data_IF_083379998832
#
_entry.id   IF_083379998832
#
_cell.length_a   1.000
_cell.length_b   1.000
_cell.length_c   1.000
_cell.angle_alpha   90.00
_cell.angle_beta   90.00
_cell.angle_gamma   90.00
#
_symmetry.space_group_name_H-M   'P 1'
#
loop_
_entity.id
_entity.type
_entity.pdbx_description
1 polymer ?
#
# COMPACT_ATOMS: atom_id res chain seq x y z
N UNK A 1 -33.06 -10.58 13.23
CA UNK A 1 -32.76 -10.86 12.20
C UNK A 1 -32.24 -10.36 10.96
N UNK A 2 -32.61 -8.95 10.99
CA UNK A 2 -32.76 -8.02 9.75
C UNK A 2 -31.91 -7.44 9.44
N UNK A 3 -31.36 -6.92 10.73
CA UNK A 3 -29.57 -6.11 10.68
C UNK A 3 -28.89 -7.12 10.44
N UNK A 4 -28.69 -8.57 10.25
CA UNK A 4 -27.46 -9.40 9.98
C UNK A 4 -27.47 -9.37 8.10
N UNK A 5 -28.59 -9.62 7.81
CA UNK A 5 -28.25 -9.32 6.27
C UNK A 5 -27.59 -7.98 5.78
N UNK A 6 -28.06 -6.82 6.07
CA UNK A 6 -27.26 -5.32 5.58
C UNK A 6 -25.97 -5.30 5.79
N UNK A 7 -25.40 -6.00 7.07
CA UNK A 7 -23.76 -6.42 7.46
C UNK A 7 -23.61 -7.09 6.36
N UNK A 8 -24.10 -8.70 6.24
CA UNK A 8 -23.22 -9.47 5.21
C UNK A 8 -23.45 -8.44 3.74
N UNK A 9 -24.63 -7.64 3.31
CA UNK A 9 -24.51 -6.92 1.96
C UNK A 9 -23.44 -5.80 2.13
N UNK A 10 -22.86 -5.11 3.28
CA UNK A 10 -22.02 -4.05 3.41
C UNK A 10 -20.36 -5.18 2.96
N UNK A 11 -20.53 -6.24 3.42
CA UNK A 11 -19.56 -6.94 2.81
C UNK A 11 -19.14 -7.92 1.82
N UNK A 12 -19.63 -7.30 0.72
CA UNK A 12 -20.25 -7.87 -0.76
C UNK A 12 -20.12 -7.54 -2.13
N UNK A 13 -19.15 -5.88 -1.84
CA UNK A 13 -19.27 -5.34 -2.88
C UNK A 13 -18.13 -4.36 -3.35
N UNK A 14 -16.97 -4.56 -3.80
CA UNK A 14 -15.42 -4.47 -3.01
C UNK A 14 -14.98 -3.81 -4.45
N UNK A 15 -13.29 -3.42 -4.63
CA UNK A 15 -12.27 -2.57 -5.22
C UNK A 15 -11.48 -3.45 -6.02
N UNK A 16 -10.48 -2.91 -6.88
CA UNK A 16 -9.60 -2.66 -8.25
C UNK A 16 -7.96 -2.17 -7.43
N UNK A 17 -7.08 -2.75 -7.41
CA UNK A 17 -5.69 -2.57 -6.96
C UNK A 17 -4.94 -3.22 -7.35
N UNK A 18 -3.22 -2.48 -8.01
CA UNK A 18 -2.55 -3.45 -8.47
C UNK A 18 -1.42 -3.44 -7.10
N UNK A 19 -1.51 -2.73 -5.59
CA UNK A 19 -1.57 -3.43 -4.40
C UNK A 19 -2.29 -3.44 -3.49
N UNK A 20 -2.31 -4.82 -2.63
CA UNK A 20 -3.22 -4.97 -2.14
C UNK A 20 -3.43 -4.01 -0.72
N UNK A 21 -4.02 -3.67 -0.08
CA UNK A 21 -4.37 -2.46 0.64
C UNK A 21 -3.87 -3.24 1.87
N UNK A 22 -3.08 -2.78 2.51
CA UNK A 22 -2.62 -3.48 3.96
C UNK A 22 -3.28 -2.77 5.27
N UNK A 23 -4.10 -2.97 5.12
CA UNK A 23 -5.32 -2.55 6.60
C UNK A 23 -5.46 -1.36 7.31
N UNK A 24 -5.26 -1.43 8.21
CA UNK A 24 -5.33 0.16 9.22
C UNK A 24 -3.60 0.59 9.74
N UNK A 25 -2.84 0.01 9.34
CA UNK A 25 -1.59 0.66 9.32
C UNK A 25 -1.24 1.49 8.01
N UNK A 26 -2.07 1.34 7.14
CA UNK A 26 -1.93 1.82 5.56
C UNK A 26 -2.77 2.66 5.72
N UNK A 27 -2.59 3.64 4.15
CA UNK A 27 -4.15 4.48 3.95
C UNK A 27 -4.30 3.61 2.78
N UNK A 28 -5.13 4.45 1.77
CA UNK A 28 -5.68 3.14 0.71
C UNK A 28 -4.68 2.76 -0.40
N UNK A 29 -3.66 3.32 -0.60
CA UNK A 29 -2.72 3.36 -2.06
C UNK A 29 -1.09 3.07 -1.17
N UNK A 30 -1.15 4.10 0.35
CA UNK A 30 -0.04 4.19 0.42
C UNK A 30 0.69 3.61 1.69
N UNK A 31 1.25 2.65 2.17
CA UNK A 31 1.83 1.69 3.11
C UNK A 31 2.58 2.32 3.75
N UNK A 32 2.37 2.22 5.47
CA UNK A 32 3.67 2.28 6.17
C UNK A 32 4.46 1.38 6.41
N UNK A 33 5.65 1.73 6.39
CA UNK A 33 6.77 0.83 6.82
C UNK A 33 7.02 -0.01 7.90
N UNK A 34 5.38 0.55 8.81
CA UNK A 34 5.62 -0.36 10.31
C UNK A 34 5.14 -1.64 9.67
N UNK A 35 5.22 -2.93 10.07
CA UNK A 35 4.65 -3.99 10.05
C UNK A 35 3.56 -4.46 11.40
N UNK A 36 2.60 -4.76 11.44
CA UNK A 36 2.06 -5.40 12.35
C UNK A 36 2.61 -5.71 13.70
N UNK A 37 1.94 -5.74 14.64
CA UNK A 37 2.37 -6.84 15.59
C UNK A 37 2.61 -7.85 16.17
N UNK A 38 3.89 -9.04 16.21
CA UNK A 38 3.48 -10.29 16.72
C UNK A 38 2.32 -10.80 17.02
N UNK A 39 1.83 -11.54 16.34
CA UNK A 39 0.70 -12.31 16.75
C UNK A 39 -1.04 -11.56 16.29
N UNK A 40 -0.47 -10.51 15.86
CA UNK A 40 -1.59 -9.97 15.48
C UNK A 40 -2.53 -9.86 13.95
N UNK A 41 -3.64 -10.31 13.88
CA UNK A 41 -4.07 -10.81 12.79
C UNK A 41 -5.35 -9.88 12.34
N UNK A 42 -5.58 -9.24 11.49
CA UNK A 42 -6.06 -8.49 10.54
C UNK A 42 -7.15 -8.62 9.23
N UNK A 43 -8.09 -8.16 8.86
CA UNK A 43 -9.30 -8.44 8.46
C UNK A 43 -9.77 -7.10 7.37
N UNK A 44 -9.02 -6.28 6.32
CA UNK A 44 -9.88 -5.20 5.85
C UNK A 44 -10.60 -5.85 4.23
N UNK A 45 -11.47 -4.89 4.26
CA UNK A 45 -12.64 -5.19 3.02
C UNK A 45 -12.30 -3.39 2.13
N UNK A 46 -12.18 -3.52 1.30
CA UNK A 46 -12.02 -2.57 0.81
C UNK A 46 -12.96 -2.06 -0.75
N UNK A 47 -14.02 -1.31 -1.04
CA UNK A 47 -14.58 -1.33 -2.19
C UNK A 47 -14.08 -0.13 -2.74
N UNK A 48 -14.33 -0.24 -4.13
CA UNK A 48 -14.25 1.42 -5.36
C UNK A 48 -15.29 0.71 -6.15
N UNK A 49 -15.59 2.28 -6.36
CA UNK A 49 -16.79 2.49 -7.14
C UNK A 49 -16.22 3.79 -8.66
N UNK A 50 -16.53 3.86 -9.33
CA UNK A 50 -16.52 4.56 -10.31
C UNK A 50 -17.90 4.41 -11.58
N UNK A 51 -18.23 5.74 -11.79
CA UNK A 51 -19.46 5.66 -12.69
C UNK A 51 -18.87 6.41 -13.94
N UNK A 52 -19.70 6.96 -15.27
CA UNK A 52 -19.87 7.52 -16.02
C UNK A 52 -20.72 7.48 -17.12
N UNK A 53 -21.55 8.57 -17.09
CA UNK A 53 -22.41 8.35 -17.93
C UNK A 53 -22.07 8.46 -19.60
N UNK A 54 -22.44 8.01 -20.60
CA UNK A 54 -22.13 8.50 -21.91
C UNK A 54 -22.32 9.16 -22.27
N UNK A 55 -21.53 10.61 -23.08
CA UNK A 55 -22.25 11.74 -23.82
C UNK A 55 -21.73 11.60 -25.23
N UNK A 56 -22.72 11.96 -26.04
CA UNK A 56 -22.33 12.08 -27.56
C UNK A 56 -21.95 12.82 -27.54
N UNK A 57 -20.28 12.73 -28.17
CA UNK A 57 -19.07 13.88 -28.66
C UNK A 57 -19.89 14.26 -30.37
N UNK A 58 -20.06 14.69 -30.52
CA UNK A 58 -20.00 15.08 -32.14
C UNK A 58 -20.45 16.86 -31.63
N UNK A 59 -20.56 17.25 -32.73
CA UNK A 59 -20.64 19.13 -33.00
C UNK A 59 -22.09 19.31 -33.39
N UNK A 60 -23.01 18.21 -32.81
CA UNK A 60 -24.24 18.46 -33.82
C UNK A 60 -25.34 17.13 -32.84
N UNK A 61 -26.71 17.20 -33.28
CA UNK A 61 -27.22 16.69 -32.22
C UNK A 61 -26.80 15.15 -32.36
N UNK A 62 -27.29 14.36 -31.25
CA UNK A 62 -27.31 13.48 -31.24
C UNK A 62 -27.98 12.37 -32.36
N UNK A 63 -27.66 11.32 -33.05
CA UNK A 63 -28.12 10.47 -33.87
C UNK A 63 -29.22 9.91 -33.11
N UNK A 64 -30.41 9.78 -33.71
CA UNK A 64 -31.73 8.89 -33.46
C UNK A 64 -31.68 7.80 -32.75
N UNK A 65 -30.30 7.17 -33.09
CA UNK A 65 -30.03 5.74 -32.70
C UNK A 65 -29.06 5.94 -31.30
N UNK A 66 -28.68 6.76 -31.00
CA UNK A 66 -27.94 7.00 -29.35
C UNK A 66 -28.58 6.70 -28.53
N UNK A 67 -28.22 5.79 -27.48
CA UNK A 67 -28.39 5.33 -26.44
C UNK A 67 -27.66 5.80 -25.51
N UNK A 68 -27.68 6.67 -24.60
CA UNK A 68 -26.79 7.06 -23.42
C UNK A 68 -27.07 5.78 -22.69
N UNK A 69 -25.38 5.15 -22.36
CA UNK A 69 -24.88 3.90 -21.28
C UNK A 69 -24.55 4.62 -20.18
N UNK A 70 -24.49 3.63 -19.20
CA UNK A 70 -23.92 3.98 -18.00
C UNK A 70 -22.44 3.12 -17.50
N UNK A 71 -21.35 3.40 -17.79
CA UNK A 71 -20.27 2.63 -17.60
C UNK A 71 -20.13 2.56 -15.80
N UNK A 72 -20.42 1.89 -15.16
CA UNK A 72 -19.57 1.44 -13.80
C UNK A 72 -18.64 0.46 -14.02
N UNK A 73 -17.81 1.04 -13.00
CA UNK A 73 -16.73 -0.30 -12.65
C UNK A 73 -16.50 -0.39 -10.89
N UNK A 74 -16.77 -1.50 -10.72
CA UNK A 74 -17.10 -2.42 -9.27
C UNK A 74 -16.10 -3.34 -9.08
N UNK A 75 -15.45 -3.43 -8.08
CA UNK A 75 -14.45 -4.55 -7.95
C UNK A 75 -14.59 -5.27 -6.42
N UNK A 76 -13.47 -5.74 -5.89
CA UNK A 76 -13.42 -6.39 -5.41
C UNK A 76 -12.55 -7.10 -3.92
N UNK A 77 -11.83 -6.21 -3.33
CA UNK A 77 -10.57 -6.49 -2.05
C UNK A 77 -11.17 -7.35 -0.45
N UNK A 78 -10.96 -8.34 -0.62
CA UNK A 78 -10.28 -8.77 1.22
C UNK A 78 -9.50 -9.06 1.79
N UNK A 79 -8.59 -8.50 2.56
CA UNK A 79 -6.93 -8.68 2.88
C UNK A 79 -6.72 -9.08 4.07
N UNK A 80 -6.42 -10.11 4.32
CA UNK A 80 -5.56 -10.72 5.41
C UNK A 80 -4.46 -10.73 5.93
N UNK A 81 -4.43 -9.65 6.74
CA UNK A 81 -2.96 -9.59 7.20
C UNK A 81 -2.37 -10.34 8.91
N UNK A 82 -1.44 -10.63 9.16
CA UNK A 82 -1.03 -11.50 9.97
C UNK A 82 0.76 -11.14 10.65
N UNK A 83 0.36 -10.52 11.61
CA UNK A 83 1.77 -9.74 12.06
C UNK A 83 2.54 -11.28 12.85
N UNK A 84 3.72 -11.61 11.92
CA UNK A 84 4.61 -13.35 12.00
C UNK A 84 5.50 -12.76 13.78
N UNK A 85 6.45 -11.51 12.47
CA UNK A 85 7.03 -11.28 13.90
C UNK A 85 6.96 -9.48 14.18
N UNK A 86 7.43 -8.64 14.80
CA UNK A 86 7.58 -7.31 15.19
C UNK A 86 7.95 -6.32 13.98
N UNK A 87 8.92 -7.34 13.01
CA UNK A 87 9.36 -6.74 12.23
C UNK A 87 9.19 -7.42 10.50
N UNK A 88 7.79 -8.55 10.78
CA UNK A 88 7.44 -9.23 9.54
C UNK A 88 6.16 -9.12 9.48
N UNK A 89 5.49 -9.32 8.48
CA UNK A 89 3.61 -9.48 8.26
C UNK A 89 4.01 -10.11 6.69
N UNK A 90 2.89 -10.57 7.31
CA UNK A 90 2.18 -11.71 5.67
C UNK A 90 0.56 -11.34 5.39
N UNK A 91 0.74 -10.51 4.15
CA UNK A 91 -0.89 -10.32 3.80
C UNK A 91 -1.20 -11.35 2.65
N UNK A 92 -2.22 -12.09 2.31
CA UNK A 92 -3.36 -12.73 1.38
C UNK A 92 -4.81 -11.71 0.97
N UNK A 93 -4.59 -11.25 0.16
CA UNK A 93 -5.74 -10.42 -0.66
C UNK A 93 -6.48 -10.91 -1.66
N UNK A 94 -7.27 -11.66 -1.69
CA UNK A 94 -7.92 -11.80 -2.79
C UNK A 94 -8.94 -11.35 -3.03
N UNK A 95 -8.92 -10.94 -4.70
CA UNK A 95 -10.23 -9.90 -4.92
C UNK A 95 -11.62 -10.86 -5.42
N UNK A 96 -12.11 -10.54 -4.45
CA UNK A 96 -13.40 -11.34 -4.18
C UNK A 96 -14.49 -10.88 -5.64
N UNK A 97 -14.49 -9.69 -5.72
CA UNK A 97 -15.84 -9.43 -6.83
C UNK A 97 -14.95 -8.52 -8.40
N UNK A 98 -15.33 -8.76 -9.65
CA UNK A 98 -14.94 -7.68 -9.91
C UNK A 98 -16.11 -7.16 -11.90
N UNK A 99 -16.86 -6.52 -11.58
CA UNK A 99 -17.23 -5.89 -12.82
C UNK A 99 -17.11 -4.82 -13.33
N UNK A 100 -16.54 -4.65 -14.98
CA UNK A 100 -15.74 -4.13 -15.30
C UNK A 100 -17.07 -3.28 -16.53
N UNK A 101 -17.89 -3.53 -16.15
CA UNK A 101 -19.21 -3.19 -17.16
C UNK A 101 -18.52 -3.73 -18.49
N UNK A 102 -17.99 -4.56 -18.69
CA UNK A 102 -18.09 -5.28 -20.17
C UNK A 102 -18.66 -6.70 -19.98
N UNK A 103 -20.03 -6.56 -20.98
CA UNK A 103 -20.91 -7.73 -21.00
C UNK A 103 -20.96 -8.54 -20.17
N UNK A 104 -21.87 -8.58 -19.04
CA UNK A 104 -21.96 -9.44 -18.10
C UNK A 104 -21.33 -10.80 -17.57
N UNK A 105 -20.22 -10.56 -17.84
CA UNK A 105 -19.20 -10.86 -16.76
C UNK A 105 -18.46 -10.66 -15.96
N UNK A 106 -18.62 -10.84 -15.01
CA UNK A 106 -18.14 -10.38 -13.77
C UNK A 106 -16.84 -11.54 -13.35
N UNK A 107 -15.59 -11.07 -12.92
CA UNK A 107 -15.20 -12.44 -12.01
C UNK A 107 -15.38 -12.30 -10.37
N UNK A 108 -15.33 -13.48 -10.39
CA UNK A 108 -15.48 -14.37 -9.25
C UNK A 108 -15.08 -15.57 -8.80
N UNK A 109 -14.10 -15.37 -8.41
CA UNK A 109 -12.81 -14.88 -7.79
C UNK A 109 -12.35 -13.94 -9.13
N UNK A 110 -11.56 -12.71 -8.40
CA UNK A 110 -10.80 -12.34 -9.38
C UNK A 110 -9.21 -13.21 -9.22
N UNK A 111 -8.14 -12.11 -9.09
CA UNK A 111 -6.50 -12.40 -8.85
C UNK A 111 -6.54 -11.96 -7.53
N UNK A 112 -5.59 -13.16 -7.39
CA UNK A 112 -5.28 -13.60 -5.43
C UNK A 112 -4.16 -12.54 -5.47
N UNK A 113 -3.73 -11.53 -4.53
CA UNK A 113 -2.68 -10.84 -4.06
C UNK A 113 -1.68 -11.30 -2.78
N UNK A 114 -0.68 -11.49 -2.63
CA UNK A 114 0.16 -11.73 -1.74
C UNK A 114 1.22 -10.73 -1.52
N UNK A 115 1.60 -10.26 0.02
CA UNK A 115 2.30 -9.76 -0.01
C UNK A 115 3.15 -10.08 1.14
N UNK A 116 4.68 -9.79 1.39
CA UNK A 116 5.76 -10.04 2.58
C UNK A 116 6.24 -8.65 2.77
N UNK A 117 6.13 -8.17 3.98
CA UNK A 117 6.51 -6.86 4.24
C UNK A 117 7.55 -7.17 5.53
N UNK A 118 9.01 -6.93 5.22
CA UNK A 118 9.91 -7.20 6.08
C UNK A 118 9.95 -4.87 6.54
N UNK A 119 9.80 -4.79 8.06
CA UNK A 119 9.97 -3.31 8.28
C UNK A 119 9.56 -3.29 9.86
N UNK A 120 9.31 -1.91 9.63
CA UNK A 120 9.53 -1.51 11.54
C UNK A 120 10.93 -0.81 11.80
N UNK A 121 12.14 -1.28 10.70
CA UNK A 121 13.23 -0.58 10.98
C UNK A 121 13.66 0.86 11.45
N UNK A 122 14.03 0.84 12.96
CA UNK A 122 13.38 2.22 13.44
C UNK A 122 15.20 3.35 12.85
N UNK A 123 15.13 4.49 12.86
CA UNK A 123 16.13 4.90 13.07
C UNK A 123 15.80 6.70 12.85
N UNK A 124 17.04 7.75 13.39
CA UNK A 124 17.24 8.78 13.72
C UNK A 124 16.22 8.90 14.57
N UNK A 125 16.46 8.20 16.42
CA UNK A 125 15.63 8.12 17.16
C UNK A 125 14.38 8.02 17.55
N UNK A 126 14.01 6.92 16.22
CA UNK A 126 12.71 6.48 15.76
C UNK A 126 12.01 7.32 15.05
N UNK A 127 11.82 8.59 14.90
CA UNK A 127 11.28 9.35 13.80
C UNK A 127 10.61 9.06 12.64
N UNK A 128 11.91 7.79 11.93
CA UNK A 128 12.08 7.16 10.51
C UNK A 128 12.12 5.91 10.89
N UNK A 129 11.38 4.96 9.90
CA UNK A 129 11.58 3.90 9.65
C UNK A 129 11.15 3.55 8.37
N UNK A 130 12.04 2.55 8.11
CA UNK A 130 12.33 1.92 7.03
C UNK A 130 11.49 0.08 6.86
N UNK A 131 11.48 -0.25 5.57
CA UNK A 131 10.38 -1.17 5.23
C UNK A 131 11.08 -1.74 4.30
N UNK A 132 10.75 -2.97 3.56
CA UNK A 132 10.87 -3.55 2.86
C UNK A 132 9.75 -4.46 2.11
N UNK A 133 8.72 -4.56 0.96
CA UNK A 133 7.43 -5.56 0.30
C UNK A 133 8.33 -6.26 -1.06
N UNK A 134 7.58 -7.57 -0.54
CA UNK A 134 7.59 -8.34 -1.66
C UNK A 134 6.20 -8.64 -1.78
N UNK A 135 5.75 -8.40 -3.37
CA UNK A 135 4.59 -8.74 -3.77
C UNK A 135 4.60 -9.69 -4.74
N UNK A 136 3.22 -10.45 -5.07
CA UNK A 136 3.02 -10.96 -6.06
C UNK A 136 1.68 -11.37 -6.17
N UNK A 137 1.26 -10.57 -7.62
CA UNK A 137 -0.15 -11.23 -7.83
C UNK A 137 -0.36 -12.59 -8.95
N UNK A 138 -1.00 -13.52 -8.54
CA UNK A 138 -1.73 -14.47 -9.49
C UNK A 138 -3.04 -14.18 -10.48
N UNK A 139 -2.71 -14.28 -11.71
CA UNK A 139 -3.76 -14.40 -12.48
C UNK A 139 -4.68 -15.17 -12.12
N UNK A 140 -5.86 -15.37 -11.25
CA UNK A 140 -6.59 -16.30 -10.91
C UNK A 140 -7.91 -16.05 -11.58
N UNK A 141 -8.68 -15.12 -11.74
CA UNK A 141 -9.31 -14.09 -12.38
C UNK A 141 -9.57 -14.70 -13.56
N UNK A 142 -10.98 -15.01 -14.76
CA UNK A 142 -11.48 -15.38 -15.83
C UNK A 142 -11.04 -14.36 -16.56
N UNK A 143 -11.04 -13.00 -16.63
CA UNK A 143 -10.60 -12.02 -17.52
C UNK A 143 -10.33 -11.13 -17.14
N UNK A 144 -9.09 -10.84 -17.82
CA UNK A 144 -7.86 -9.97 -17.59
C UNK A 144 -7.91 -8.83 -18.77
N UNK A 145 -7.00 -7.69 -18.70
CA UNK A 145 -7.06 -7.01 -19.77
C UNK A 145 -8.11 -5.78 -20.19
N UNK A 146 -8.73 -5.19 -19.17
CA UNK A 146 -9.79 -4.23 -19.08
C UNK A 146 -9.64 -2.92 -19.04
N UNK A 147 -10.35 -1.81 -19.09
CA UNK A 147 -10.17 -0.41 -19.36
C UNK A 147 -10.82 -0.16 -17.91
N UNK A 148 -10.57 0.63 -17.30
CA UNK A 148 -10.33 1.95 -16.08
C UNK A 148 -10.15 1.22 -14.57
N UNK A 149 -8.73 0.35 -14.62
CA UNK A 149 -8.18 -0.16 -13.64
C UNK A 149 -6.81 -0.32 -14.08
N UNK A 150 -5.87 -0.47 -12.71
CA UNK A 150 -4.70 -0.96 -13.51
C UNK A 150 -4.48 -2.27 -14.22
N UNK A 151 -3.59 -2.09 -15.25
CA UNK A 151 -3.34 -3.29 -15.95
C UNK A 151 -3.49 -4.96 -15.05
N UNK A 152 -3.69 -5.52 -15.89
CA UNK A 152 -3.89 -7.09 -15.16
C UNK A 152 -3.55 -8.10 -16.34
N UNK A 153 -2.40 -8.53 -16.26
CA UNK A 153 -1.52 -9.13 -17.89
C UNK A 153 -2.73 -10.97 -17.82
N UNK A 154 -2.90 -11.12 -16.22
CA UNK A 154 -3.14 -12.40 -16.02
C UNK A 154 -2.42 -13.77 -16.20
N UNK A 155 -1.05 -12.65 -16.48
CA UNK A 155 0.65 -14.09 -15.28
C UNK A 155 0.52 -14.00 -14.00
N UNK A 156 1.41 -14.19 -13.69
CA UNK A 156 2.03 -14.08 -12.09
C UNK A 156 2.92 -13.24 -12.21
N UNK A 157 2.45 -12.11 -11.49
CA UNK A 157 3.34 -10.61 -11.50
C UNK A 157 3.86 -11.11 -10.45
N UNK A 158 4.95 -9.84 -9.99
CA UNK A 158 5.87 -9.70 -8.63
C UNK A 158 6.26 -8.31 -8.73
N UNK A 159 6.73 -8.12 -7.70
CA UNK A 159 7.24 -6.54 -7.41
C UNK A 159 7.67 -6.24 -5.95
N UNK A 160 8.62 -5.36 -5.70
CA UNK A 160 9.38 -4.83 -4.48
C UNK A 160 8.98 -3.68 -4.68
N UNK A 161 8.77 -3.04 -3.11
CA UNK A 161 8.30 -1.82 -2.85
C UNK A 161 8.95 -1.39 -1.34
N UNK A 162 10.02 -0.35 -2.08
CA UNK A 162 10.60 0.12 -0.69
C UNK A 162 9.68 1.59 0.01
N UNK A 163 9.44 1.12 1.65
CA UNK A 163 8.63 1.84 2.04
C UNK A 163 9.34 2.81 3.18
N UNK A 164 8.90 4.56 3.36
CA UNK A 164 9.57 4.90 4.15
C UNK A 164 8.71 5.97 5.05
N UNK A 165 8.47 5.66 6.26
CA UNK A 165 7.61 6.67 7.29
C UNK A 165 8.38 7.34 7.94
N UNK A 166 7.80 8.22 8.12
CA UNK A 166 8.60 9.59 9.13
C UNK A 166 7.23 9.99 10.11
N UNK A 167 7.57 10.10 11.49
CA UNK A 167 6.22 10.32 12.61
C UNK A 167 7.06 11.31 13.52
N UNK A 168 5.95 12.20 13.32
CA UNK A 168 6.31 13.62 14.45
C UNK A 168 6.83 13.29 15.77
N UNK A 169 5.50 12.61 16.31
CA UNK A 169 6.01 11.82 17.49
C UNK A 169 6.14 10.42 17.75
N UNK A 170 7.66 10.17 17.77
CA UNK A 170 7.98 8.99 18.15
C UNK A 170 7.38 7.55 19.00
N UNK A 171 6.83 8.15 20.24
CA UNK A 171 6.47 7.61 21.31
C UNK A 171 4.73 7.47 21.02
N UNK A 172 4.28 8.04 19.97
CA UNK A 172 3.01 8.15 19.78
C UNK A 172 2.88 8.66 18.21
N UNK A 173 3.24 7.06 17.61
CA UNK A 173 2.96 7.33 16.12
C UNK A 173 1.99 7.80 15.60
N UNK A 174 0.65 6.85 15.77
CA UNK A 174 -0.93 7.21 16.06
C UNK A 174 -1.56 8.09 16.37
N UNK A 175 -1.17 9.25 16.53
CA UNK A 175 -1.81 9.70 17.25
C UNK A 175 -1.35 11.22 17.07
N UNK A 176 0.06 11.31 16.19
CA UNK A 176 0.99 12.62 15.65
C UNK A 176 0.83 12.46 14.14
N UNK A 177 1.05 13.83 13.73
CA UNK A 177 1.40 13.62 12.22
C UNK A 177 2.44 12.91 11.45
N UNK A 178 2.05 12.19 10.77
CA UNK A 178 2.94 11.06 9.71
C UNK A 178 2.96 11.08 8.28
N UNK A 179 3.98 11.29 7.79
CA UNK A 179 4.27 10.82 6.55
C UNK A 179 4.59 9.64 5.85
N UNK A 180 4.27 9.15 4.81
CA UNK A 180 4.46 8.10 4.25
C UNK A 180 5.22 7.74 2.76
N UNK A 181 6.21 7.51 2.47
CA UNK A 181 6.73 7.46 0.93
C UNK A 181 6.81 5.79 0.83
N UNK A 182 6.27 5.07 -0.44
CA UNK A 182 6.75 4.15 -0.89
C UNK A 182 7.22 4.01 -2.29
N UNK A 183 8.27 3.22 -3.12
CA UNK A 183 8.41 3.38 -4.08
C UNK A 183 8.34 1.94 -4.53
N UNK A 184 8.27 1.66 -5.37
CA UNK A 184 7.93 0.40 -6.20
C UNK A 184 8.15 0.26 -7.60
N UNK A 185 8.78 -1.43 -7.93
CA UNK A 185 9.26 -1.83 -9.19
C UNK A 185 7.84 -3.05 -9.36
N UNK A 186 7.71 -3.11 -10.60
CA UNK A 186 6.90 -4.18 -10.52
C UNK A 186 6.94 -4.59 -12.03
N UNK A 187 6.57 -6.01 -12.17
CA UNK A 187 7.25 -6.80 -13.24
C UNK A 187 5.62 -7.81 -14.13
N UNK A 188 4.97 -7.53 -14.88
CA UNK A 188 3.97 -8.43 -15.59
C UNK A 188 4.36 -9.54 -15.80
N UNK A 189 5.13 -9.98 -16.00
CA UNK A 189 6.03 -11.68 -16.67
C UNK A 189 4.71 -12.21 -17.59
N UNK A 190 4.34 -11.32 -18.48
CA UNK A 190 3.22 -12.08 -19.63
C UNK A 190 4.10 -11.75 -20.77
N UNK A 191 5.27 -11.96 -21.20
CA UNK A 191 6.11 -12.56 -22.40
C UNK A 191 5.62 -13.83 -22.86
N UNK A 192 4.72 -13.64 -23.78
CA UNK A 192 4.66 -14.88 -24.69
C UNK A 192 3.38 -15.82 -24.23
N UNK A 193 2.77 -15.11 -23.30
CA UNK A 193 1.01 -15.59 -23.22
C UNK A 193 0.08 -14.64 -23.57
N UNK A 194 -0.76 -15.00 -24.02
CA UNK A 194 -2.37 -14.74 -24.71
C UNK A 194 -2.49 -13.86 -23.01
N UNK A 195 -2.79 -12.29 -23.64
CA UNK A 195 -3.18 -10.87 -23.05
C UNK A 195 -4.74 -10.39 -23.32
N UNK A 196 -4.88 -10.77 -24.46
CA UNK A 196 -6.16 -10.11 -25.56
C UNK A 196 -6.95 -11.66 -25.84
N UNK A 197 -7.92 -12.14 -26.16
CA UNK A 197 -8.98 -12.83 -26.74
C UNK A 197 -10.01 -12.23 -27.35
N UNK A 198 -10.29 -12.89 -28.95
CA UNK A 198 -11.16 -11.55 -29.61
C UNK A 198 -12.73 -12.62 -29.21
N UNK A 199 -13.60 -11.92 -28.70
CA UNK A 199 -14.76 -12.50 -28.53
C UNK A 199 -15.88 -12.34 -29.38
N UNK A 200 -15.31 -11.65 -30.65
CA UNK A 200 -16.07 -10.93 -31.74
C UNK A 200 -15.08 -10.34 -33.15
N UNK A 201 -15.48 -10.96 -34.38
CA UNK A 201 -15.02 -10.86 -35.24
C UNK A 201 -14.32 -8.83 -35.24
N UNK A 202 -13.33 -8.58 -35.33
CA UNK A 202 -12.85 -7.19 -35.42
C UNK A 202 -11.27 -6.98 -36.82
N UNK A 203 -11.93 -6.88 -37.97
CA UNK A 203 -10.68 -6.30 -38.74
C UNK A 203 -10.34 -7.85 -39.20
N UNK A 204 -9.36 -8.00 -39.54
CA UNK A 204 -8.88 -9.36 -39.72
C UNK A 204 -8.93 -10.61 -38.74
N UNK A 205 -9.33 -10.58 -37.12
CA UNK A 205 -9.20 -11.61 -36.34
C UNK A 205 -10.62 -11.94 -36.22
N UNK A 206 -10.62 -13.01 -35.85
CA UNK A 206 -12.11 -14.24 -35.82
C UNK A 206 -12.19 -14.20 -34.02
N UNK A 207 -13.11 -14.81 -34.09
CA UNK A 207 -13.68 -15.31 -32.92
C UNK A 207 -12.71 -16.14 -32.15
N UNK A 208 -11.99 -16.14 -30.96
CA UNK A 208 -10.78 -17.39 -30.31
C UNK A 208 -9.29 -16.76 -30.84
N UNK A 209 -9.75 -15.90 -31.50
CA UNK A 209 -7.82 -15.45 -31.97
C UNK A 209 -7.55 -14.72 -30.88
N UNK A 210 -6.08 -14.92 -30.89
CA UNK A 210 -5.64 -14.53 -29.52
C UNK A 210 -4.37 -13.36 -29.59
N UNK A 211 -4.12 -12.39 -28.68
CA UNK A 211 -3.26 -11.89 -29.42
C UNK A 211 -1.57 -11.94 -27.95
N UNK A 212 -0.80 -12.47 -28.55
CA UNK A 212 0.39 -12.46 -27.20
C UNK A 212 1.21 -11.77 -27.07
N UNK A 213 1.59 -11.22 -25.48
CA UNK A 213 2.51 -10.17 -25.34
C UNK A 213 4.13 -10.70 -26.18
N UNK A 214 4.52 -9.71 -26.97
CA UNK A 214 5.92 -9.53 -27.04
C UNK A 214 6.77 -9.30 -25.72
N UNK A 215 6.44 -8.89 -24.93
CA UNK A 215 7.60 -8.19 -23.91
C UNK A 215 7.16 -8.55 -22.88
N UNK A 216 7.65 -8.21 -21.89
CA UNK A 216 7.06 -7.96 -20.21
C UNK A 216 7.11 -6.92 -19.91
N UNK A 217 6.11 -6.37 -19.41
CA UNK A 217 5.82 -4.93 -18.99
C UNK A 217 6.46 -4.48 -17.78
N UNK A 218 6.84 -3.73 -17.22
CA UNK A 218 7.90 -3.14 -16.07
C UNK A 218 6.99 -1.79 -15.86
N UNK A 219 6.42 -1.44 -14.26
CA UNK A 219 6.49 -0.09 -13.86
C UNK A 219 6.90 -0.13 -12.83
N UNK A 220 7.24 1.34 -12.68
CA UNK A 220 7.20 1.95 -11.24
C UNK A 220 6.33 2.66 -10.93
N UNK A 221 6.18 2.16 -9.79
CA UNK A 221 5.17 2.20 -8.47
C UNK A 221 5.59 3.67 -7.28
N UNK A 222 4.69 4.45 -7.64
CA UNK A 222 5.03 5.68 -6.08
C UNK A 222 4.15 6.11 -5.43
N UNK A 223 3.94 6.18 -4.01
CA UNK A 223 3.01 6.75 -3.42
C UNK A 223 3.14 7.70 -2.55
N UNK A 224 2.85 8.40 -2.02
CA UNK A 224 3.25 9.57 -0.84
C UNK A 224 1.96 10.00 -0.07
N UNK A 225 2.30 9.77 1.29
CA UNK A 225 0.94 9.93 2.11
C UNK A 225 0.89 10.80 3.35
N UNK A 226 -0.17 11.70 3.23
CA UNK A 226 0.14 12.05 4.71
C UNK A 226 -1.08 11.90 5.66
N UNK A 227 -0.78 12.12 6.55
CA UNK A 227 -1.97 11.79 8.26
C UNK A 227 -1.95 12.99 8.97
N UNK A 228 -2.95 13.15 9.25
CA UNK A 228 -3.43 13.82 10.35
C UNK A 228 -4.27 13.46 11.21
N UNK A 229 -3.86 12.42 12.41
CA UNK A 229 -4.66 11.73 13.42
C UNK A 229 -5.40 12.79 14.34
N UNK A 230 -6.48 12.84 14.47
CA UNK A 230 -6.87 13.09 15.90
C UNK A 230 -7.53 11.87 16.86
N UNK A 231 -8.72 12.13 17.60
CA UNK A 231 -8.88 10.92 18.60
C UNK A 231 -9.67 10.13 18.08
N UNK A 232 -10.55 10.08 17.01
CA UNK A 232 -11.83 9.39 16.12
C UNK A 232 -11.60 9.54 14.79
N UNK A 233 -10.91 10.59 14.53
CA UNK A 233 -10.90 10.64 13.10
C UNK A 233 -8.98 10.08 12.21
N UNK A 234 -8.15 9.74 11.50
CA UNK A 234 -7.44 10.24 10.77
C UNK A 234 -7.91 10.92 9.17
N UNK A 235 -6.87 12.51 9.00
CA UNK A 235 -7.87 12.48 7.88
C UNK A 235 -6.27 12.87 7.14
N UNK A 236 -6.29 12.06 5.73
CA UNK A 236 -5.14 11.10 4.99
C UNK A 236 -4.79 12.34 3.67
N UNK A 237 -4.20 12.62 3.33
CA UNK A 237 -4.08 12.99 1.61
C UNK A 237 -2.93 12.01 1.05
N UNK A 238 -3.23 11.22 -0.37
CA UNK A 238 -2.60 10.62 -0.63
C UNK A 238 -1.95 11.09 -2.04
N UNK A 239 -0.87 11.03 -2.85
CA UNK A 239 -0.77 10.95 -4.11
C UNK A 239 0.15 9.68 -4.31
N UNK A 240 -1.04 9.36 -5.72
CA UNK A 240 0.01 8.03 -6.46
C UNK A 240 -0.19 7.74 -7.71
N UNK A 241 0.96 6.57 -7.73
CA UNK A 241 0.59 6.58 -9.55
C UNK A 241 1.72 5.54 -9.87
N UNK A 242 1.57 5.35 -11.40
CA UNK A 242 2.76 4.45 -11.99
C UNK A 242 2.94 5.39 -12.96
N UNK A 243 4.44 5.08 -13.69
CA UNK A 243 4.92 5.39 -14.69
C UNK A 243 5.81 4.12 -15.24
N UNK A 244 5.29 3.85 -16.66
CA UNK A 244 6.03 2.40 -17.24
C UNK A 244 7.83 2.81 -17.24
N UNK A 245 8.05 1.81 -17.45
CA UNK A 245 9.61 1.49 -17.74
C UNK A 245 9.69 0.86 -18.67
N UNK A 246 8.82 -0.13 -18.90
CA UNK A 246 8.47 -0.60 -20.30
C UNK A 246 7.10 -0.73 -20.40
N UNK A 247 6.25 -0.07 -21.64
CA UNK A 247 5.30 -0.48 -21.94
C UNK A 247 4.43 -1.83 -22.13
N UNK A 248 3.17 -1.62 -21.76
CA UNK A 248 2.59 -3.21 -22.61
C UNK A 248 2.80 -2.78 -24.10
N UNK A 249 2.14 -3.96 -24.75
CA UNK A 249 2.14 -4.01 -25.90
C UNK A 249 1.21 -2.34 -26.43
N UNK A 250 0.62 -2.60 -28.05
CA UNK A 250 -0.44 -1.54 -28.16
C UNK A 250 -1.88 -2.23 -27.99
N UNK A 251 -2.13 -3.47 -27.85
CA UNK A 251 -3.48 -3.93 -27.97
C UNK A 251 -3.54 -3.92 -26.20
N UNK A 252 -3.27 -3.66 -25.64
CA UNK A 252 -2.93 -3.39 -23.78
C UNK A 252 -3.95 -1.98 -23.52
N UNK A 253 -5.23 -2.78 -22.43
CA UNK A 253 -5.67 -1.38 -22.57
C UNK A 253 -5.20 -0.81 -20.66
N UNK A 254 -4.97 0.07 -20.20
CA UNK A 254 -4.11 1.00 -19.23
C UNK A 254 -2.59 0.75 -19.36
N UNK A 255 -2.11 0.97 -20.72
CA UNK A 255 -0.77 0.96 -20.73
C UNK A 255 -0.26 2.60 -20.84
N UNK A 256 -0.83 3.35 -20.73
CA UNK A 256 -0.39 5.06 -19.96
C UNK A 256 0.19 5.02 -19.28
N UNK A 257 0.97 6.38 -18.61
CA UNK A 257 0.95 6.46 -17.05
C UNK A 257 -0.53 7.27 -16.03
N UNK A 258 -0.48 6.82 -15.22
CA UNK A 258 -1.29 8.13 -14.26
C UNK A 258 -1.05 7.70 -13.05
N UNK A 259 -2.14 9.55 -12.85
CA UNK A 259 -1.30 9.55 -11.01
C UNK A 259 -3.05 10.68 -10.81
N UNK A 260 -3.27 10.04 -9.65
CA UNK A 260 -4.18 10.28 -8.34
C UNK A 260 -3.85 11.34 -7.14
N UNK A 261 -4.96 11.70 -7.09
CA UNK A 261 -4.92 12.92 -5.62
C UNK A 261 -5.85 11.78 -5.31
N UNK A 262 -5.71 11.62 -3.75
CA UNK A 262 -7.31 10.79 -2.96
C UNK A 262 -6.85 11.32 -1.25
N UNK A 263 -7.45 12.73 -1.23
CA UNK A 263 -8.27 12.81 0.13
C UNK A 263 -8.93 11.69 0.40
N UNK A 264 -8.98 11.22 2.13
CA UNK A 264 -9.94 10.68 2.58
C UNK A 264 -9.54 10.56 4.31
N UNK A 265 -10.50 9.84 4.62
CA UNK A 265 -10.97 10.09 6.14
C UNK A 265 -11.02 8.43 6.58
N UNK A 266 -10.11 8.68 7.83
CA UNK A 266 -10.67 6.80 8.87
C UNK A 266 -11.04 7.14 9.77
N UNK A 267 -12.85 6.90 10.03
CA UNK A 267 -13.21 6.57 11.14
C UNK A 267 -12.94 5.35 11.81
N UNK A 268 -12.74 5.90 13.27
CA UNK A 268 -11.67 4.83 14.21
C UNK A 268 -13.09 4.27 15.50
N UNK A 269 -13.94 4.06 15.04
CA UNK A 269 -15.19 3.49 15.59
C UNK A 269 -14.90 3.26 17.06
N UNK A 270 -13.80 2.21 17.11
CA UNK A 270 -13.61 0.96 18.09
C UNK A 270 -11.95 1.30 17.63
N UNK A 271 -11.24 0.81 19.13
CA UNK A 271 -9.64 0.27 18.83
C UNK A 271 -9.64 -1.00 18.52
N UNK A 272 -10.47 -1.63 17.65
CA UNK A 272 -10.50 -2.75 16.41
C UNK A 272 -11.36 -2.87 15.22
N UNK A 273 -12.05 -1.73 15.46
CA UNK A 273 -12.98 -1.44 14.30
C UNK A 273 -12.46 0.02 13.65
N UNK A 274 -12.19 0.57 12.15
CA UNK A 274 -11.94 1.25 11.08
C UNK A 274 -12.54 1.25 10.47
N UNK A 275 -13.25 2.73 9.82
CA UNK A 275 -13.72 3.02 8.44
C UNK A 275 -13.27 3.67 7.75
N UNK A 276 -12.87 3.03 5.95
CA UNK A 276 -12.09 4.39 5.17
C UNK A 276 -13.48 5.05 4.32
N UNK A 277 -13.15 6.19 3.80
CA UNK A 277 -13.73 7.01 3.14
C UNK A 277 -12.66 7.49 2.45
N UNK A 278 -12.73 7.85 0.81
CA UNK A 278 -11.92 8.31 0.00
C UNK A 278 -12.30 8.45 -1.39
N UNK A 279 -11.95 9.47 -1.71
CA UNK A 279 -12.37 9.56 -3.34
C UNK A 279 -10.76 9.54 -3.75
N UNK A 280 -10.51 9.46 -4.83
CA UNK A 280 -9.22 9.21 -6.02
C UNK A 280 -10.01 10.18 -6.74
N UNK A 281 -8.49 11.35 -7.62
CA UNK A 281 -9.08 11.87 -8.26
C UNK A 281 -8.36 12.22 -9.26
N UNK A 282 -7.86 11.34 -10.36
CA UNK A 282 -7.11 11.45 -11.51
C UNK A 282 -6.13 13.19 -11.96
N UNK A 283 -5.27 13.03 -11.78
CA UNK A 283 -4.29 14.14 -12.25
C UNK A 283 -3.54 14.46 -13.62
N UNK A 284 -3.46 13.28 -13.64
CA UNK A 284 -2.76 12.34 -15.33
C UNK A 284 -3.87 12.80 -16.30
N UNK A 285 -3.08 13.03 -17.96
CA UNK A 285 -4.12 13.25 -18.80
C UNK A 285 -4.94 11.87 -19.14
N UNK A 286 -6.11 12.63 -19.70
CA UNK A 286 -7.14 11.84 -20.65
C UNK A 286 -6.89 11.23 -21.84
N UNK A 287 -6.14 10.46 -21.52
CA UNK A 287 -5.24 9.65 -23.21
C UNK A 287 -5.36 8.30 -22.98
N UNK A 288 -5.36 7.88 -24.08
CA UNK A 288 -5.88 6.46 -24.48
C UNK A 288 -5.32 5.88 -25.76
N UNK A 289 -3.68 5.17 -25.76
CA UNK A 289 -3.27 4.55 -26.58
C UNK A 289 -3.46 3.47 -27.26
N UNK A 290 -4.51 3.20 -26.46
CA UNK A 290 -4.60 1.27 -26.97
C UNK A 290 -5.14 1.20 -28.43
N UNK A 291 -4.36 0.17 -29.22
CA UNK A 291 -4.88 0.35 -30.68
C UNK A 291 -4.71 -1.55 -31.22
N UNK A 292 -5.40 -1.79 -32.05
CA UNK A 292 -5.64 -3.19 -32.62
C UNK A 292 -6.37 -3.93 -31.86
N UNK A 293 -7.12 -2.92 -31.00
CA UNK A 293 -8.13 -4.36 -30.21
C UNK A 293 -9.41 -3.80 -30.00
N UNK A 294 -10.65 -4.18 -30.61
CA UNK A 294 -12.40 -3.61 -30.49
C UNK A 294 -12.27 -2.24 -29.06
N UNK A 295 -12.53 -1.19 -29.32
CA UNK A 295 -12.65 -0.53 -28.11
C UNK A 295 -13.54 -1.29 -26.79
N UNK A 296 -13.69 -1.69 -26.24
CA UNK A 296 -14.57 -2.26 -25.15
C UNK A 296 -15.57 -1.39 -24.43
N UNK A 297 -14.87 0.00 -24.88
CA UNK A 297 -16.10 1.05 -25.18
C UNK A 297 -16.56 1.04 -26.27
N UNK A 298 -18.10 1.15 -26.57
CA UNK A 298 -18.60 1.41 -28.09
C UNK A 298 -18.49 2.39 -29.13
N UNK A 299 -17.90 1.80 -30.17
CA UNK A 299 -17.08 2.69 -31.59
C UNK A 299 -17.28 4.49 -31.34
N UNK A 300 -18.34 4.43 -30.65
CA UNK A 300 -18.18 6.19 -30.92
C UNK A 300 -18.42 7.07 -29.49
N UNK A 301 -17.31 6.52 -28.67
CA UNK A 301 -16.98 7.13 -26.97
C UNK A 301 -15.66 7.21 -26.88
N UNK A 302 -15.14 8.35 -26.64
CA UNK A 302 -13.63 8.76 -26.43
C UNK A 302 -13.58 8.69 -24.83
N UNK A 303 -13.64 7.00 -24.77
CA UNK A 303 -13.47 6.80 -22.57
C UNK A 303 -11.84 6.54 -22.43
N UNK A 304 -11.52 7.13 -21.34
CA UNK A 304 -10.08 7.01 -21.20
C UNK A 304 -10.04 5.70 -20.44
N UNK A 305 -8.72 4.99 -20.49
CA UNK A 305 -8.06 3.05 -19.64
C UNK A 305 -8.11 3.70 -18.69
N UNK A 306 -8.07 4.73 -17.43
CA UNK A 306 -8.24 4.96 -15.98
C UNK A 306 -9.75 5.83 -16.03
N UNK A 307 -10.23 5.40 -15.00
CA UNK A 307 -11.51 6.39 -14.51
C UNK A 307 -10.96 7.50 -13.99
N UNK A 308 -11.23 8.52 -13.85
CA UNK A 308 -11.48 9.95 -13.64
C UNK A 308 -11.21 10.50 -12.58
N UNK A 309 -12.38 9.52 -11.74
CA UNK A 309 -12.43 9.36 -10.22
C UNK A 309 -13.04 8.06 -9.89
N UNK A 310 -12.34 7.93 -8.54
CA UNK A 310 -12.90 6.28 -7.84
C UNK A 310 -13.35 6.39 -6.12
N UNK A 311 -14.47 6.47 -5.92
CA UNK A 311 -15.02 6.27 -4.60
C UNK A 311 -14.78 4.81 -3.88
N UNK A 312 -13.76 5.31 -2.63
CA UNK A 312 -13.15 4.27 -2.08
C UNK A 312 -14.10 3.94 -0.30
N UNK A 313 -14.45 2.74 -0.13
CA UNK A 313 -14.91 2.03 1.50
C UNK A 313 -14.30 1.31 1.90
N UNK A 314 -13.48 1.40 2.52
CA UNK A 314 -12.89 0.34 3.56
C UNK A 314 -13.39 0.36 4.87
N UNK A 315 -13.64 -1.31 5.53
CA UNK A 315 -14.07 -1.87 6.94
C UNK A 315 -12.23 -2.11 7.15
N UNK A 316 -12.01 -2.05 8.33
CA UNK A 316 -10.90 -2.87 8.95
C UNK A 316 -11.18 -3.28 10.24
N UNK A 317 -11.13 -4.78 10.78
CA UNK A 317 -11.58 -5.48 11.67
C UNK A 317 -10.00 -6.17 12.02
N UNK A 318 -9.65 -5.94 13.29
CA UNK A 318 -8.81 -6.61 14.56
C UNK A 318 -9.15 -7.45 14.84
N UNK A 319 -8.70 -8.66 14.42
CA UNK A 319 -9.22 -10.04 15.16
C UNK A 319 -8.02 -10.08 16.03
N UNK A 320 -7.05 -10.37 16.07
CA UNK A 320 -6.09 -10.81 16.87
C UNK A 320 -5.06 -9.75 17.02
N UNK A 321 -4.38 -9.84 18.59
CA UNK A 321 -4.69 -9.94 19.65
C UNK A 321 -5.84 -10.12 20.06
N UNK A 322 -6.83 -11.23 20.43
CA UNK A 322 -8.10 -11.53 20.79
C UNK A 322 -7.60 -11.16 22.49
N UNK A 323 -7.55 -9.77 22.76
CA UNK A 323 -7.59 -9.65 24.08
C UNK A 323 -8.87 -9.31 24.49
N UNK A 324 -9.69 -10.19 24.60
CA UNK A 324 -11.34 -10.25 25.15
C UNK A 324 -11.36 -9.64 26.42
N UNK A 325 -10.16 -9.26 26.92
CA UNK A 325 -10.30 -7.96 27.88
C UNK A 325 -11.23 -6.90 27.68
N UNK A 326 -12.34 -6.39 27.93
CA UNK A 326 -12.93 -4.93 27.58
C UNK A 326 -11.82 -4.49 28.14
N UNK A 327 -10.39 -3.96 27.63
CA UNK A 327 -9.62 -2.72 27.81
C UNK A 327 -10.58 -1.29 27.36
N UNK A 328 -11.29 -0.57 28.45
CA UNK A 328 -11.26 0.67 28.05
C UNK A 328 -10.09 1.67 27.84
N UNK A 329 -10.18 2.66 27.10
CA UNK A 329 -9.41 3.77 26.55
C UNK A 329 -8.26 3.83 27.63
N UNK A 330 -8.77 4.07 28.66
CA UNK A 330 -7.89 4.20 30.12
C UNK A 330 -6.74 3.21 30.06
N UNK A 331 -7.31 1.81 30.10
CA UNK A 331 -6.64 0.53 30.22
C UNK A 331 -5.74 0.95 29.06
N UNK A 332 -6.01 0.81 27.80
CA UNK A 332 -5.06 0.68 26.76
C UNK A 332 -3.95 2.12 26.81
N UNK A 333 -4.33 3.04 27.19
CA UNK A 333 -3.69 4.20 27.82
C UNK A 333 -2.85 3.62 28.77
N UNK A 334 -2.88 2.47 29.95
CA UNK A 334 -2.70 2.46 31.08
C UNK A 334 -1.39 1.72 30.39
N UNK A 335 -1.85 0.15 29.54
CA UNK A 335 -0.56 -0.35 29.35
C UNK A 335 0.79 0.24 28.41
N UNK A 336 0.11 1.33 27.38
CA UNK A 336 1.35 1.84 26.46
C UNK A 336 2.05 2.92 27.93
N UNK A 337 1.21 3.30 29.07
CA UNK A 337 2.04 4.44 29.40
C UNK A 337 2.84 3.26 29.90
N UNK A 338 2.88 2.00 30.85
CA UNK A 338 3.19 1.36 31.34
C UNK A 338 4.81 0.48 30.35
N UNK A 339 4.11 0.34 29.19
CA UNK A 339 5.28 0.31 28.38
C UNK A 339 6.45 0.73 28.42
N UNK A 340 6.03 2.48 28.39
CA UNK A 340 6.40 3.83 28.33
C UNK A 340 7.46 3.94 29.63
N UNK A 341 6.85 3.64 30.58
CA UNK A 341 7.79 3.74 32.38
C UNK A 341 8.95 2.29 31.67
N UNK A 342 8.19 1.15 31.58
CA UNK A 342 9.32 0.18 31.21
C UNK A 342 10.57 0.46 30.51
N UNK A 343 10.05 1.45 29.51
CA UNK A 343 11.13 1.86 28.14
C UNK A 343 12.16 3.22 28.43
N UNK A 344 11.40 4.65 29.49
CA UNK A 344 11.74 4.78 30.22
C UNK A 344 13.32 4.74 31.25
N UNK A 345 12.49 3.43 32.16
CA UNK A 345 13.57 2.96 32.64
C UNK A 345 14.29 2.64 32.48
N UNK A 346 14.30 1.83 31.21
CA UNK A 346 15.35 1.09 29.88
C UNK A 346 16.38 2.30 29.77
N UNK A 347 16.04 3.64 29.38
CA UNK A 347 16.81 4.17 28.53
C UNK A 347 17.38 5.22 29.79
N UNK A 348 17.02 5.41 31.05
CA UNK A 348 17.91 5.71 32.51
C UNK A 348 19.10 5.29 32.92
N UNK A 349 18.25 3.68 32.97
CA UNK A 349 19.66 2.58 32.93
C UNK A 349 20.85 2.68 31.99
N UNK A 350 20.13 3.11 30.77
CA UNK A 350 21.53 2.58 29.54
C UNK A 350 22.09 4.51 29.60
N UNK A 351 21.42 5.02 30.07
CA UNK A 351 21.88 6.72 30.51
C UNK A 351 23.26 6.52 31.64
N UNK A 352 22.76 6.05 32.99
CA UNK A 352 23.38 5.51 34.40
C UNK A 352 24.76 4.82 34.02
N UNK A 353 24.32 3.84 33.03
CA UNK A 353 25.48 2.83 32.36
C UNK A 353 26.14 3.29 31.82
N UNK A 354 25.93 4.63 30.52
CA UNK A 354 26.74 5.08 30.16
C UNK A 354 27.54 6.45 30.70
N UNK A 355 26.92 6.90 31.78
CA UNK A 355 27.35 7.95 32.51
C UNK A 355 28.81 7.24 33.47
N UNK A 356 28.45 5.93 34.22
CA UNK A 356 29.31 5.04 34.81
C UNK A 356 30.62 4.93 33.99
N UNK A 357 30.48 4.30 32.34
CA UNK A 357 31.30 4.03 32.08
C UNK A 357 32.20 5.01 31.30
N UNK A 358 31.61 6.30 31.40
CA UNK A 358 32.25 7.78 31.19
C UNK A 358 32.90 8.25 32.31
N UNK A 359 32.36 7.91 33.49
CA UNK A 359 33.53 8.28 34.60
C UNK A 359 34.76 7.03 34.75
N UNK A 360 34.74 6.30 34.50
CA UNK A 360 35.65 4.55 34.59
C UNK A 360 36.85 5.17 33.45
N UNK A 361 36.53 5.87 32.06
CA UNK A 361 36.87 6.17 31.06
C UNK A 361 37.90 7.38 31.52
N UNK A 362 37.69 8.31 32.06
CA UNK A 362 38.09 9.49 33.04
C UNK A 362 39.29 8.78 33.92
N UNK A 363 38.82 8.10 34.23
CA UNK A 363 39.63 7.52 36.02
C UNK A 363 40.86 6.46 35.19
N UNK A 364 40.65 6.02 34.09
CA UNK A 364 41.33 5.26 33.04
C UNK A 364 42.28 6.41 32.38
N UNK A 365 42.25 7.49 31.81
CA UNK A 365 43.02 8.64 31.67
C UNK A 365 43.38 9.20 32.78
N UNK A 366 43.33 9.37 34.13
CA UNK A 366 44.29 9.69 35.21
C UNK A 366 45.25 8.47 34.94
N UNK A 367 45.08 7.56 35.32
CA UNK A 367 45.72 6.08 35.78
C UNK A 367 46.56 6.11 34.98
N UNK A 368 46.69 6.58 33.16
CA UNK A 368 47.35 6.45 32.05
C UNK A 368 48.01 8.10 32.46
N UNK A 369 47.59 8.83 32.59
CA UNK A 369 48.68 10.32 32.97
C UNK A 369 49.69 9.83 33.92
N UNK A 370 49.17 9.60 35.41
CA UNK A 370 50.01 9.32 36.53
C UNK A 370 51.19 8.28 36.04
N UNK A 371 50.94 7.30 35.28
CA UNK A 371 51.84 6.09 34.43
C UNK A 371 52.84 6.63 33.53
N UNK A 372 52.44 7.46 32.91
CA UNK A 372 52.96 8.00 31.95
C UNK A 372 54.17 9.37 32.85
N UNK A 373 53.90 10.27 33.55
CA UNK A 373 54.73 10.69 34.79
C UNK A 373 55.42 9.89 35.62
N UNK A 374 55.46 8.39 35.88
CA UNK A 374 55.84 7.79 36.49
C UNK A 374 57.40 7.03 35.46
N UNK A 375 56.75 6.79 34.41
CA UNK A 375 57.72 6.28 33.56
C UNK A 375 58.75 7.27 32.83
N UNK A 376 58.34 8.39 32.68
CA UNK A 376 59.28 9.62 32.53
C UNK A 376 60.53 10.15 33.72
N UNK A 377 59.87 10.20 35.40
CA UNK A 377 60.95 10.21 36.40
C UNK A 377 61.73 8.47 36.30
N UNK A 378 61.09 7.63 35.88
CA UNK A 378 62.26 6.73 35.87
C UNK A 378 62.86 6.80 34.54
N UNK A 379 62.43 7.09 33.55
CA UNK A 379 63.69 7.37 31.94
C UNK A 379 64.62 8.46 32.41
N UNK A 380 64.56 9.50 33.56
CA UNK A 380 64.77 10.43 33.99
C UNK A 380 66.56 9.70 34.99
N UNK A 381 65.99 9.32 35.74
CA UNK A 381 66.48 8.16 36.92
C UNK A 381 67.86 7.51 36.28
N UNK A 382 67.28 6.76 34.72
CA UNK A 382 68.00 5.80 34.02
C UNK A 382 69.05 6.57 33.11
N UNK A 383 68.99 7.55 32.62
CA UNK A 383 69.80 8.50 32.23
C UNK A 383 70.65 9.31 32.94
N UNK A 384 70.50 9.23 34.18
CA UNK A 384 71.60 9.51 34.86
C UNK A 384 71.93 8.47 35.45
N UNK A 385 71.66 7.39 35.77
CA UNK A 385 72.47 6.18 36.17
C UNK A 385 73.59 5.84 34.94
N UNK A 386 73.20 6.29 33.65
CA UNK A 386 74.05 6.06 31.94
C UNK A 386 75.18 6.95 32.18
N UNK A 387 75.36 8.10 32.95
CA UNK A 387 76.80 9.10 33.30
C UNK A 387 77.50 8.63 34.27
#
# INVERSE_FOLDING_TARGET
MRNISLVIFLLVSVAAFAQPPLGSRSMIHTQSARTFDSGRLEVHSNMNFFTRATEFIGSGQAPSNFHAVNYWLVAGNLAITYGILDNLDFTIAPRVYQDTHYKNEYNLPGDIFMSLKLGSFAFMRRHFYGGLMANVRLGTGEVHNYPFTEYASGATEYGFTGALSYFLDPYLPDRSFNAHLNLGWWNHNEAGKPVFKFEAPYGSHQVGDELIATKNSMEFQYAFGLVYPTAMFNYNLEFYGISYITEPDEFVYSRENYMYLTPSIRYKAFSWVSMDLGIDIRLSKDENTTQGVPNKTPERLNLPNYAAWRVHMGLNITLLPFTATKKTPAQVEREQFNKRVEFFQKIVQEREKAEDVQQELDRLKEERQEAEKELEELKQILEEQNQ
#
